data_IF_730409532503
#
_entry.id   IF_730409532503
#
_cell.length_a   1.000
_cell.length_b   1.000
_cell.length_c   1.000
_cell.angle_alpha   90.00
_cell.angle_beta   90.00
_cell.angle_gamma   90.00
#
_symmetry.space_group_name_H-M   'P 1'
#
loop_
_entity.id
_entity.type
_entity.pdbx_description
1 polymer ?
#
# COMPACT_ATOMS: atom_id res chain seq x y z
N UNK A 1 29.41 -11.01 4.95
CA UNK A 1 28.19 -10.37 5.75
C UNK A 1 27.71 -9.61 4.67
N UNK A 2 26.63 -9.82 3.72
CA UNK A 2 26.27 -9.14 2.38
C UNK A 2 25.66 -8.08 2.79
N UNK A 3 25.90 -6.98 2.17
CA UNK A 3 24.93 -5.33 3.01
C UNK A 3 23.63 -5.81 2.74
N UNK A 4 23.12 -5.60 3.35
CA UNK A 4 20.97 -5.54 3.17
C UNK A 4 21.00 -4.00 2.10
N UNK A 5 20.57 -4.65 0.74
CA UNK A 5 20.15 -3.33 -0.19
C UNK A 5 19.20 -2.67 0.26
N UNK A 6 19.40 -1.81 1.33
CA UNK A 6 18.79 -1.00 1.79
C UNK A 6 17.85 0.33 0.80
N UNK A 7 18.58 0.14 0.00
CA UNK A 7 18.08 1.43 -1.58
C UNK A 7 17.12 0.80 -2.52
N UNK A 8 16.64 -0.60 -2.48
CA UNK A 8 15.79 -0.91 -3.90
C UNK A 8 14.24 -0.72 -3.18
N UNK A 9 13.80 -0.62 -4.67
CA UNK A 9 12.32 0.06 -4.19
C UNK A 9 11.55 -0.77 -3.15
N UNK A 10 11.42 -2.24 -3.23
CA UNK A 10 10.88 -2.96 -1.86
C UNK A 10 11.15 -2.36 -0.46
N UNK A 11 12.71 -1.77 -0.44
CA UNK A 11 13.45 -2.11 0.64
C UNK A 11 12.72 -0.91 0.84
N UNK A 12 12.46 0.27 0.19
CA UNK A 12 11.90 1.32 0.26
C UNK A 12 10.44 1.61 -0.10
N UNK A 13 9.51 0.79 -0.30
CA UNK A 13 8.32 0.28 -0.26
C UNK A 13 8.28 0.17 1.55
N UNK A 14 8.80 -1.03 1.97
CA UNK A 14 8.81 -1.02 3.31
C UNK A 14 9.18 -0.54 4.15
N UNK A 15 10.05 0.97 4.16
CA UNK A 15 10.56 2.06 4.86
C UNK A 15 8.99 2.69 4.96
N UNK A 16 8.49 3.09 4.33
CA UNK A 16 7.10 3.56 3.93
C UNK A 16 5.85 2.83 4.61
N UNK A 17 5.75 1.62 4.36
CA UNK A 17 4.17 1.23 4.66
C UNK A 17 4.68 -0.18 5.29
N UNK A 18 5.90 -0.57 6.19
CA UNK A 18 6.48 -2.32 6.57
C UNK A 18 5.46 -1.84 7.86
N UNK A 19 5.19 -0.97 8.22
CA UNK A 19 4.32 -0.90 9.75
C UNK A 19 3.28 -1.29 9.69
N UNK A 20 2.26 -2.55 10.72
CA UNK A 20 1.34 -3.00 10.19
C UNK A 20 -0.15 -1.83 10.48
N UNK A 21 0.18 -0.73 11.22
CA UNK A 21 -0.72 0.40 11.24
C UNK A 21 -0.87 1.03 9.80
N UNK A 22 0.41 1.13 8.67
CA UNK A 22 0.03 2.14 8.29
C UNK A 22 -0.73 1.71 7.48
N UNK A 23 -0.99 0.63 6.79
CA UNK A 23 -1.86 -0.21 5.73
C UNK A 23 -3.23 -0.20 6.03
N UNK A 24 -3.41 -0.46 7.40
CA UNK A 24 -4.76 0.09 8.05
C UNK A 24 -5.37 1.02 7.80
N UNK A 25 -4.48 2.00 8.36
CA UNK A 25 -4.85 3.63 8.36
C UNK A 25 -5.22 4.40 6.51
N UNK A 26 -4.12 3.21 5.81
CA UNK A 26 -4.02 3.61 4.56
C UNK A 26 -5.49 3.41 4.03
N UNK A 27 -6.01 1.93 3.94
CA UNK A 27 -7.60 1.18 4.17
C UNK A 27 -8.19 2.22 4.40
N UNK A 28 -8.27 2.47 5.38
CA UNK A 28 -9.45 3.04 6.40
C UNK A 28 -9.50 4.84 5.77
N UNK A 29 -8.29 5.52 5.68
CA UNK A 29 -8.67 6.39 4.45
C UNK A 29 -9.12 6.71 3.29
N UNK A 30 -8.72 5.23 2.61
CA UNK A 30 -9.20 5.14 1.43
C UNK A 30 -10.81 4.73 1.39
N UNK A 31 -11.52 4.23 2.69
CA UNK A 31 -12.67 4.27 2.70
C UNK A 31 -13.68 5.56 2.93
N UNK A 32 -12.45 6.68 3.09
CA UNK A 32 -13.20 7.97 3.19
C UNK A 32 -13.08 8.88 4.57
N UNK A 33 -12.66 7.99 5.82
CA UNK A 33 -12.25 8.13 6.79
C UNK A 33 -11.46 9.39 7.10
N UNK A 34 -11.63 10.46 7.82
CA UNK A 34 -10.48 11.24 8.07
C UNK A 34 -10.40 11.63 8.89
N UNK A 35 -11.02 11.63 9.87
CA UNK A 35 -11.02 12.37 11.75
C UNK A 35 -10.29 11.27 12.64
N UNK A 36 -9.59 11.52 13.11
CA UNK A 36 -8.88 11.27 14.04
C UNK A 36 -10.25 10.04 15.14
N UNK A 37 -10.87 10.52 15.46
CA UNK A 37 -12.25 9.54 16.33
C UNK A 37 -12.51 8.42 15.11
N UNK A 38 -12.72 8.52 14.05
CA UNK A 38 -13.40 7.53 12.98
C UNK A 38 -12.02 6.96 12.96
N UNK A 39 -10.54 6.87 12.79
CA UNK A 39 -9.96 5.81 12.98
C UNK A 39 -9.23 5.48 14.23
N UNK A 40 -10.09 6.15 15.04
CA UNK A 40 -9.94 5.57 16.65
C UNK A 40 -10.67 4.10 16.65
N UNK A 41 -12.12 4.45 16.12
CA UNK A 41 -13.35 3.34 16.37
C UNK A 41 -13.36 2.21 15.80
N UNK A 42 -12.83 2.90 14.20
CA UNK A 42 -12.86 1.88 13.51
C UNK A 42 -11.67 0.97 13.76
N UNK A 43 -10.39 1.34 13.98
CA UNK A 43 -9.09 0.67 14.13
C UNK A 43 -8.94 0.01 15.53
N UNK A 44 -9.63 0.28 16.73
CA UNK A 44 -9.52 -0.25 18.10
C UNK A 44 -8.31 0.27 18.92
N UNK A 45 -7.55 1.21 17.91
CA UNK A 45 -6.44 1.54 18.34
C UNK A 45 -5.83 2.44 19.48
N UNK A 46 -4.83 1.96 20.47
CA UNK A 46 -4.74 3.14 21.37
C UNK A 46 -4.28 4.69 20.95
N UNK A 47 -5.23 6.33 21.69
CA UNK A 47 -4.81 7.29 20.94
C UNK A 47 -3.39 7.71 20.96
N UNK A 48 -2.15 7.23 21.60
CA UNK A 48 -1.09 7.67 21.38
C UNK A 48 -0.65 6.96 20.47
N UNK A 49 -0.96 5.61 20.25
CA UNK A 49 -0.18 4.87 19.04
C UNK A 49 -0.98 5.45 17.68
N UNK A 50 -2.43 6.01 17.72
CA UNK A 50 -3.15 6.78 16.56
C UNK A 50 -2.34 7.77 16.18
N UNK A 51 -2.18 8.37 16.87
CA UNK A 51 -1.34 9.89 16.94
C UNK A 51 0.11 9.98 16.37
N UNK A 52 0.59 9.20 17.05
CA UNK A 52 2.20 9.18 16.58
C UNK A 52 1.97 8.27 15.01
N UNK A 53 1.17 7.21 14.46
CA UNK A 53 1.23 6.86 13.47
C UNK A 53 0.69 7.97 12.19
N UNK A 54 -0.49 8.45 12.51
CA UNK A 54 -0.86 9.78 11.62
C UNK A 54 0.26 10.90 11.73
N UNK A 55 0.95 11.12 12.86
CA UNK A 55 2.05 12.26 12.50
C UNK A 55 3.41 11.35 11.44
N UNK A 56 3.33 10.26 11.43
CA UNK A 56 4.57 9.67 10.78
C UNK A 56 4.36 9.41 9.51
N UNK A 57 2.65 9.36 9.09
CA UNK A 57 1.94 9.03 7.99
C UNK A 57 2.04 11.01 7.48
N UNK A 58 2.16 11.99 8.16
CA UNK A 58 1.81 13.29 7.33
C UNK A 58 3.66 13.48 7.09
N UNK A 59 4.53 13.06 7.85
CA UNK A 59 5.83 13.22 7.66
C UNK A 59 6.22 12.63 6.60
N UNK A 60 6.24 11.03 6.19
CA UNK A 60 6.16 10.58 5.37
C UNK A 60 5.40 11.23 4.01
N UNK A 61 4.39 12.04 4.32
CA UNK A 61 3.73 12.42 2.60
C UNK A 61 2.82 11.56 2.22
N UNK A 62 2.74 10.76 3.32
CA UNK A 62 1.24 9.79 2.66
C UNK A 62 -0.01 10.21 3.12
N UNK A 63 -0.01 11.35 3.88
CA UNK A 63 -1.46 11.93 4.32
C UNK A 63 -1.19 13.78 4.44
N UNK A 64 -2.13 14.35 4.56
CA UNK A 64 -1.98 15.77 4.66
C UNK A 64 -2.78 15.97 6.19
N UNK A 65 -2.53 16.60 6.73
CA UNK A 65 -3.25 17.19 7.96
C UNK A 65 -3.94 18.21 8.06
N UNK A 66 -5.18 18.88 8.13
CA UNK A 66 -5.92 19.96 7.98
C UNK A 66 -6.51 20.52 8.89
N UNK A 67 -5.54 21.58 9.89
CA UNK A 67 -6.79 21.99 10.54
C UNK A 67 -8.05 22.81 10.82
N UNK A 68 -8.68 22.40 11.85
CA UNK A 68 -9.92 23.21 11.38
C UNK A 68 -9.98 24.39 12.88
N UNK A 69 -10.90 25.59 11.83
CA UNK A 69 -11.04 26.61 12.66
C UNK A 69 -12.30 26.04 14.15
N UNK A 70 -13.06 24.94 13.78
CA UNK A 70 -14.04 24.65 15.00
C UNK A 70 -12.91 23.77 16.01
N UNK A 71 -11.67 23.76 15.86
CA UNK A 71 -10.65 23.35 16.95
C UNK A 71 -10.18 21.91 16.37
N UNK A 72 -9.00 21.71 17.46
CA UNK A 72 -8.00 20.37 17.01
C UNK A 72 -9.17 18.89 16.88
N UNK A 73 -10.46 18.91 17.33
CA UNK A 73 -10.88 17.78 17.63
C UNK A 73 -11.65 17.58 15.89
N UNK A 74 -11.85 18.97 15.34
CA UNK A 74 -12.44 18.50 13.79
C UNK A 74 -10.66 18.83 13.19
N UNK A 75 -9.71 18.82 13.23
CA UNK A 75 -8.74 18.16 12.06
C UNK A 75 -9.23 17.03 11.48
N UNK A 76 -8.55 17.48 10.23
CA UNK A 76 -8.59 15.98 9.00
C UNK A 76 -7.58 15.43 8.59
N UNK A 77 -7.22 13.89 8.46
CA UNK A 77 -5.73 13.70 7.92
C UNK A 77 -6.36 13.46 6.33
N UNK A 78 -6.27 13.77 5.49
CA UNK A 78 -6.57 13.45 3.59
C UNK A 78 -4.84 12.59 3.46
N UNK A 79 -5.82 11.42 2.55
CA UNK A 79 -4.56 11.16 1.87
C UNK A 79 -3.83 11.82 0.36
N UNK A 80 -2.80 12.38 0.51
CA UNK A 80 -2.19 13.03 -0.54
C UNK A 80 -2.11 12.26 -1.89
N UNK A 81 -1.63 12.68 -3.34
CA UNK A 81 -1.23 11.75 -4.17
C UNK A 81 -0.72 10.58 -4.05
N UNK A 82 0.63 10.70 -3.14
CA UNK A 82 1.06 9.03 -2.60
C UNK A 82 0.72 8.53 -1.33
N UNK A 83 0.00 8.76 -1.20
CA UNK A 83 -1.07 7.89 -0.37
C UNK A 83 -1.79 7.49 -1.44
N UNK A 84 -3.04 7.58 -2.31
CA UNK A 84 -3.89 7.50 -2.82
C UNK A 84 -2.98 6.12 -4.07
N UNK A 85 -1.98 6.66 -4.52
CA UNK A 85 -1.13 5.82 -5.54
C UNK A 85 -0.66 4.33 -4.60
N UNK A 86 -0.56 4.11 -3.28
CA UNK A 86 -1.09 2.77 -2.64
C UNK A 86 -2.36 1.66 -3.02
N UNK A 87 -3.23 2.60 -3.51
CA UNK A 87 -4.34 1.78 -3.01
C UNK A 87 -4.37 0.33 -4.35
N UNK A 88 -3.82 0.40 -5.28
CA UNK A 88 -3.25 -1.30 -5.86
C UNK A 88 -2.82 -1.54 -5.43
N UNK A 89 -2.09 -1.74 -4.24
CA UNK A 89 -1.69 -2.37 -3.15
C UNK A 89 -1.92 -3.03 -2.19
N UNK A 90 -2.80 -2.57 -1.42
CA UNK A 90 -3.98 -2.76 -0.75
C UNK A 90 -5.08 -3.74 -1.53
N UNK A 91 -5.45 -3.46 -2.40
CA UNK A 91 -6.55 -4.64 -3.69
C UNK A 91 -5.73 -5.81 -3.73
N UNK A 92 -4.20 -6.00 -4.07
CA UNK A 92 -3.02 -6.85 -4.15
C UNK A 92 -2.71 -7.42 -3.13
N UNK A 93 -3.04 -6.93 -1.72
CA UNK A 93 -2.96 -8.25 -0.63
C UNK A 93 -4.30 -8.83 -0.25
N UNK A 94 -5.28 -7.89 -0.19
CA UNK A 94 -6.61 -8.55 0.05
C UNK A 94 -6.89 -9.70 -0.81
N UNK A 95 -6.42 -9.74 -2.62
CA UNK A 95 -6.44 -10.68 -3.07
C UNK A 95 -5.68 -11.67 -2.63
N UNK A 96 -4.56 -11.73 -2.55
CA UNK A 96 -3.55 -12.10 -2.10
C UNK A 96 -4.27 -13.23 -0.44
N UNK A 97 -4.73 -12.77 0.10
CA UNK A 97 -5.10 -13.38 1.68
C UNK A 97 -6.19 -14.10 1.10
N UNK A 98 -7.49 -13.41 0.49
CA UNK A 98 -8.85 -13.97 -0.04
C UNK A 98 -8.40 -15.11 -0.82
N UNK A 99 -7.40 -15.22 -1.59
CA UNK A 99 -7.22 -16.62 -2.67
C UNK A 99 -6.92 -17.80 -1.75
N UNK A 100 -6.35 -17.41 -0.31
CA UNK A 100 -6.24 -18.81 0.65
C UNK A 100 -7.70 -18.96 1.30
N UNK A 101 -8.74 -18.32 1.20
CA UNK A 101 -10.13 -18.64 1.60
C UNK A 101 -10.96 -18.97 1.05
N UNK A 102 -11.82 -19.92 1.63
CA UNK A 102 -13.26 -20.28 1.10
C UNK A 102 -14.17 -18.99 0.80
N UNK A 103 -14.77 -19.07 -0.31
CA UNK A 103 -15.60 -17.34 -0.04
C UNK A 103 -16.52 -17.21 1.04
N UNK A 104 -17.07 -17.97 2.15
CA UNK A 104 -17.83 -18.11 3.00
C UNK A 104 -16.87 -17.36 4.41
N UNK A 105 -15.51 -17.23 3.90
CA UNK A 105 -14.64 -16.95 5.54
C UNK A 105 -13.85 -15.62 4.97
N UNK A 106 -14.10 -14.73 3.76
CA UNK A 106 -14.04 -13.74 3.64
C UNK A 106 -14.36 -12.80 4.42
N UNK A 107 -13.56 -11.90 5.08
CA UNK A 107 -14.45 -10.70 5.87
C UNK A 107 -14.38 -9.35 5.07
N UNK A 108 -13.62 -9.44 3.67
CA UNK A 108 -13.49 -8.19 2.58
C UNK A 108 -13.55 -8.56 1.66
N UNK A 109 -14.33 -8.13 0.92
CA UNK A 109 -13.85 -8.59 -0.75
C UNK A 109 -13.91 -7.26 -1.67
N UNK A 110 -13.63 -7.50 -2.57
CA UNK A 110 -13.30 -5.74 -3.32
C UNK A 110 -14.71 -6.55 -4.52
N UNK A 111 -15.64 -5.30 -4.74
CA UNK A 111 -16.55 -5.52 -5.29
C UNK A 111 -16.63 -4.34 -6.69
N UNK A 112 -17.13 -4.82 -7.84
CA UNK A 112 -17.76 -3.79 -8.88
C UNK A 112 -18.63 -2.80 -7.63
N UNK A 113 -18.88 -1.67 -7.54
CA UNK A 113 -19.95 -0.83 -7.24
C UNK A 113 -21.21 -1.09 -7.73
N UNK A 114 -21.10 -1.11 -8.73
CA UNK A 114 -22.74 -0.92 -9.92
C UNK A 114 -23.35 -2.54 -9.74
N UNK A 115 -22.70 -2.98 -9.71
CA UNK A 115 -22.88 -4.61 -9.77
C UNK A 115 -23.21 -5.41 -8.23
N UNK A 116 -22.34 -5.52 -7.66
CA UNK A 116 -22.20 -5.95 -6.59
C UNK A 116 -21.35 -7.44 -6.89
N UNK A 117 -20.96 -7.77 -8.30
CA UNK A 117 -19.94 -9.06 -8.39
C UNK A 117 -18.59 -8.89 -7.68
N UNK A 118 -18.19 -9.90 -7.35
CA UNK A 118 -16.31 -9.88 -6.91
C UNK A 118 -15.41 -9.65 -8.04
N UNK A 119 -14.52 -8.79 -7.67
CA UNK A 119 -13.73 -8.71 -8.60
C UNK A 119 -12.44 -9.35 -8.14
N UNK A 120 -11.71 -10.31 -8.96
CA UNK A 120 -10.19 -10.48 -9.02
C UNK A 120 -9.34 -9.57 -9.16
N UNK A 121 -8.46 -8.40 -8.88
CA UNK A 121 -7.72 -7.15 -9.30
C UNK A 121 -6.54 -9.10 -9.75
N UNK A 122 -5.93 -7.77 -10.83
CA UNK A 122 -4.99 -8.61 -11.88
C UNK A 122 -4.31 -7.61 -12.23
N UNK A 123 -2.68 -7.51 -12.30
CA UNK A 123 -1.47 -6.61 -12.69
C UNK A 123 -1.07 -6.80 -14.40
N UNK A 124 -1.53 -6.07 -15.14
CA UNK A 124 -1.48 -5.41 -16.16
C UNK A 124 -0.30 -4.62 -16.90
N UNK A 125 0.30 -4.70 -17.96
CA UNK A 125 0.93 -3.97 -18.30
C UNK A 125 0.22 -3.52 -19.21
N UNK A 126 -0.20 -1.65 -18.87
CA UNK A 126 -1.08 -0.91 -19.74
C UNK A 126 -0.77 -0.45 -21.19
N UNK A 127 0.11 -1.11 -21.46
CA UNK A 127 0.71 -0.97 -23.24
C UNK A 127 0.14 -2.04 -23.60
N UNK A 128 0.43 -3.09 -22.75
CA UNK A 128 0.12 -4.57 -24.21
C UNK A 128 -1.41 -5.40 -23.75
N UNK A 129 -1.35 -4.89 -22.52
CA UNK A 129 -3.05 -5.16 -21.61
C UNK A 129 -2.90 -6.66 -20.81
N UNK A 130 -1.51 -7.46 -21.41
CA UNK A 130 -1.10 -8.62 -20.97
C UNK A 130 -0.39 -8.50 -19.46
N UNK A 131 -0.93 -9.61 -18.78
CA UNK A 131 -0.71 -9.36 -17.45
C UNK A 131 0.69 -9.90 -17.12
N UNK A 132 1.23 -9.27 -16.02
CA UNK A 132 2.64 -8.98 -15.47
C UNK A 132 3.03 -10.03 -14.39
N UNK A 133 1.81 -10.22 -13.30
CA UNK A 133 1.72 -11.15 -12.45
C UNK A 133 2.10 -12.48 -12.87
N UNK A 134 2.40 -12.97 -14.16
CA UNK A 134 2.47 -14.13 -14.55
C UNK A 134 4.25 -14.27 -14.91
N UNK A 135 4.13 -15.42 -14.72
CA UNK A 135 5.59 -16.28 -14.84
C UNK A 135 6.73 -15.66 -16.27
N UNK A 136 5.86 -14.92 -17.26
CA UNK A 136 6.71 -14.52 -18.33
C UNK A 136 7.53 -12.83 -18.67
N UNK A 137 7.02 -12.44 -17.35
CA UNK A 137 7.82 -10.91 -17.05
C UNK A 137 8.76 -11.04 -15.55
N UNK A 138 9.86 -10.55 -16.20
CA UNK A 138 11.35 -10.71 -15.32
C UNK A 138 11.61 -9.15 -14.51
N UNK A 139 11.95 -9.42 -13.24
CA UNK A 139 13.07 -7.95 -12.64
C UNK A 139 14.18 -8.09 -13.50
N UNK A 140 14.55 -6.63 -14.30
CA UNK A 140 15.96 -6.54 -14.10
C UNK A 140 16.69 -5.30 -13.63
N UNK A 141 17.70 -5.02 -14.04
CA UNK A 141 18.48 -4.03 -13.28
C UNK A 141 17.80 -2.56 -14.26
N UNK A 142 18.35 -1.73 -13.50
CA UNK A 142 17.30 -0.35 -14.32
C UNK A 142 18.63 0.67 -14.54
N UNK A 143 18.13 1.32 -15.33
CA UNK A 143 19.33 2.33 -16.20
C UNK A 143 19.94 3.24 -15.12
N UNK A 144 19.94 3.54 -13.98
CA UNK A 144 20.45 4.06 -12.61
C UNK A 144 21.13 2.99 -11.31
N UNK A 145 20.93 1.52 -11.93
CA UNK A 145 21.34 0.38 -11.13
C UNK A 145 22.94 0.65 -10.87
N UNK A 146 23.21 0.93 -9.53
CA UNK A 146 24.59 0.27 -8.87
C UNK A 146 25.53 -0.91 -9.36
N UNK A 147 26.39 -0.85 -9.62
CA UNK A 147 27.05 -2.22 -9.92
C UNK A 147 26.50 -3.41 -9.21
N UNK A 148 26.51 -3.48 -7.98
CA UNK A 148 25.89 -4.65 -7.23
C UNK A 148 24.20 -4.98 -7.88
N UNK A 149 23.60 -4.10 -7.80
CA UNK A 149 22.23 -4.42 -8.68
C UNK A 149 21.99 -5.10 -9.83
N UNK A 150 22.85 -4.40 -10.93
CA UNK A 150 23.18 -5.39 -11.75
C UNK A 150 23.66 -6.35 -12.48
N UNK A 151 24.83 -7.04 -10.92
CA UNK A 151 25.52 -8.25 -11.29
C UNK A 151 24.46 -9.11 -10.70
N UNK A 152 23.92 -8.55 -9.87
CA UNK A 152 22.33 -9.34 -8.96
C UNK A 152 21.45 -9.49 -10.48
N UNK A 153 21.30 -8.81 -11.43
CA UNK A 153 20.48 -9.70 -12.42
C UNK A 153 20.46 -9.64 -13.71
N UNK A 154 21.83 -9.55 -13.91
CA UNK A 154 22.63 -10.02 -15.23
C UNK A 154 23.06 -11.59 -15.22
N UNK A 155 22.87 -12.18 -14.20
CA UNK A 155 23.63 -13.62 -13.51
C UNK A 155 21.64 -14.35 -14.09
N UNK A 156 20.94 -13.70 -14.19
CA UNK A 156 19.23 -14.30 -14.47
C UNK A 156 19.00 -14.73 -15.79
N UNK A 157 19.28 -14.40 -16.86
CA UNK A 157 19.10 -13.87 -18.35
C UNK A 157 20.08 -15.11 -18.52
N UNK A 158 20.65 -15.74 -18.85
CA UNK A 158 21.23 -16.75 -19.13
C UNK A 158 21.01 -18.27 -19.40
N UNK A 159 19.53 -18.63 -19.03
CA UNK A 159 18.90 -20.17 -18.48
C UNK A 159 17.25 -20.28 -19.20
#
# INVERSE_FOLDING_TARGET
MGARNEDGPLAYAMRLIGDWWTLELLHDALDGNTHFEEFRDNLKIAPNVLANRLSTLVRTGLMDHLPSESGPRHDAYVLTDLGRALRPVLLALTAWVNDRLPPERRSVVLVDAATGREVEPVLVDRVTGRRVDTGAHVLTAGPAAGPEVRARYTARHSG
#
